data_IF_318377618769
#
_entry.id   IF_318377618769
#
_cell.length_a   1.000
_cell.length_b   1.000
_cell.length_c   1.000
_cell.angle_alpha   90.00
_cell.angle_beta   90.00
_cell.angle_gamma   90.00
#
_symmetry.space_group_name_H-M   'P 1'
#
loop_
_entity.id
_entity.type
_entity.pdbx_description
1 polymer ?
#
# COMPACT_ATOMS: atom_id res chain seq x y z
N UNK A 1 27.69 -4.97 -3.51
CA UNK A 1 27.26 -5.57 -2.62
C UNK A 1 26.13 -6.84 -3.43
N UNK A 2 26.82 -7.55 -2.59
CA UNK A 2 26.22 -8.91 -3.65
C UNK A 2 24.79 -9.54 -3.24
N UNK A 3 23.53 -9.38 -3.74
CA UNK A 3 22.73 -10.38 -3.18
C UNK A 3 22.20 -11.56 -3.55
N UNK A 4 21.25 -12.40 -3.14
CA UNK A 4 21.38 -13.98 -3.55
C UNK A 4 19.67 -14.25 -3.94
N UNK A 5 19.41 -14.50 -4.82
CA UNK A 5 18.09 -15.19 -4.98
C UNK A 5 17.73 -16.39 -5.38
N UNK A 6 16.77 -16.83 -4.91
CA UNK A 6 16.58 -18.39 -4.11
C UNK A 6 15.46 -18.42 -5.48
N UNK A 7 14.97 -20.14 -5.82
CA UNK A 7 13.79 -20.46 -6.42
C UNK A 7 13.24 -21.52 -5.67
N UNK A 8 11.60 -21.64 -5.27
CA UNK A 8 11.45 -22.56 -4.62
C UNK A 8 10.16 -22.88 -5.71
N UNK A 9 10.41 -24.28 -5.96
CA UNK A 9 9.31 -25.09 -6.48
C UNK A 9 8.60 -26.13 -5.48
N UNK A 10 7.16 -26.21 -6.05
CA UNK A 10 6.83 -27.17 -5.07
C UNK A 10 6.05 -28.52 -6.18
N UNK A 11 6.78 -29.92 -6.08
CA UNK A 11 5.88 -30.52 -6.69
C UNK A 11 5.61 -31.67 -4.87
N UNK A 12 4.73 -32.10 -5.25
CA UNK A 12 3.72 -33.12 -4.27
C UNK A 12 4.55 -33.51 -3.38
N UNK A 13 4.40 -33.20 -2.12
CA UNK A 13 4.72 -33.45 -0.69
C UNK A 13 6.18 -32.67 -0.56
N UNK A 14 7.04 -32.18 -0.96
CA UNK A 14 8.68 -32.25 -0.74
C UNK A 14 9.25 -30.52 -1.50
N UNK A 15 9.64 -30.01 -1.10
CA UNK A 15 9.83 -28.66 -1.12
C UNK A 15 11.43 -28.60 -1.33
N UNK A 16 11.58 -28.54 -3.20
CA UNK A 16 12.68 -28.02 -3.45
C UNK A 16 12.75 -27.14 -3.66
N UNK A 17 14.70 -26.52 -3.35
CA UNK A 17 14.91 -25.16 -3.46
C UNK A 17 16.29 -25.35 -4.84
N UNK A 18 16.41 -24.49 -5.61
CA UNK A 18 17.61 -23.83 -5.78
C UNK A 18 17.77 -22.89 -5.73
N UNK A 19 19.21 -22.67 -4.91
CA UNK A 19 20.01 -21.57 -4.55
C UNK A 19 20.88 -20.94 -5.54
N UNK A 20 21.23 -19.77 -5.66
CA UNK A 20 22.30 -19.05 -6.40
C UNK A 20 22.74 -17.76 -5.74
N UNK A 21 24.03 -17.62 -5.62
CA UNK A 21 24.80 -16.66 -4.68
C UNK A 21 25.90 -16.38 -5.67
N UNK A 22 26.84 -15.01 -5.79
CA UNK A 22 27.76 -15.02 -6.13
C UNK A 22 29.55 -15.36 -5.12
N UNK A 23 30.06 -15.86 -5.19
CA UNK A 23 31.18 -15.67 -4.65
C UNK A 23 32.27 -14.48 -4.09
N UNK A 24 33.09 -14.35 -3.48
CA UNK A 24 33.80 -12.86 -3.33
C UNK A 24 34.79 -12.63 -4.25
N UNK A 25 35.11 -13.54 -5.25
CA UNK A 25 35.44 -13.54 -6.75
C UNK A 25 34.40 -12.98 -7.96
N UNK A 26 33.41 -12.98 -7.32
CA UNK A 26 32.45 -12.87 -8.51
C UNK A 26 31.97 -13.65 -9.49
N UNK A 27 32.46 -15.30 -9.09
CA UNK A 27 31.90 -16.17 -9.66
C UNK A 27 30.34 -16.95 -9.00
N UNK A 28 29.89 -17.02 -10.23
CA UNK A 28 28.45 -16.86 -9.83
C UNK A 28 28.39 -18.63 -9.01
N UNK A 29 27.95 -19.74 -8.16
CA UNK A 29 27.46 -20.57 -7.68
C UNK A 29 25.91 -20.93 -7.72
N UNK A 30 25.86 -22.09 -7.77
CA UNK A 30 24.60 -22.37 -7.65
C UNK A 30 24.46 -24.09 -7.27
N UNK A 31 23.55 -24.23 -6.41
CA UNK A 31 23.33 -25.53 -5.88
C UNK A 31 21.56 -25.97 -5.17
N UNK A 32 21.19 -27.58 -5.54
CA UNK A 32 19.76 -27.99 -5.34
C UNK A 32 20.04 -27.87 -3.43
N UNK A 33 19.01 -27.82 -2.89
CA UNK A 33 18.79 -28.05 -1.48
C UNK A 33 17.42 -29.26 -1.41
N UNK A 34 17.66 -30.03 -0.76
CA UNK A 34 16.01 -30.08 -0.30
C UNK A 34 15.84 -29.61 1.80
N UNK A 35 14.47 -29.11 1.32
CA UNK A 35 13.88 -28.46 2.92
C UNK A 35 13.43 -29.86 3.88
N UNK A 36 14.13 -29.91 4.37
CA UNK A 36 13.44 -31.39 5.77
C UNK A 36 12.82 -30.33 7.14
N UNK A 37 12.79 -29.16 6.75
CA UNK A 37 12.23 -27.74 8.01
C UNK A 37 13.08 -26.83 7.60
N UNK A 38 12.80 -25.49 9.03
CA UNK A 38 12.78 -24.42 8.65
C UNK A 38 13.92 -24.06 9.14
N UNK A 39 15.09 -24.51 9.94
CA UNK A 39 16.41 -23.99 10.62
C UNK A 39 17.45 -24.26 9.78
N UNK A 40 18.70 -23.83 9.84
CA UNK A 40 19.24 -23.76 8.39
C UNK A 40 20.32 -25.41 8.74
N UNK A 41 20.30 -25.88 9.61
CA UNK A 41 20.34 -27.36 9.56
C UNK A 41 19.56 -28.32 9.16
N UNK A 42 18.55 -28.38 8.54
CA UNK A 42 17.34 -28.84 8.13
C UNK A 42 17.36 -28.40 6.66
N UNK A 43 18.43 -27.54 5.90
CA UNK A 43 18.22 -27.46 4.66
C UNK A 43 19.88 -28.21 4.52
N UNK A 44 19.67 -29.33 3.66
CA UNK A 44 20.84 -30.14 3.20
C UNK A 44 21.09 -29.58 1.61
N UNK A 45 22.31 -29.14 1.80
CA UNK A 45 22.87 -28.90 0.24
C UNK A 45 22.83 -30.40 -0.52
N UNK A 46 23.20 -29.94 -1.70
CA UNK A 46 22.83 -31.35 -2.56
C UNK A 46 22.72 -32.66 -2.78
N UNK A 47 21.29 -32.18 -1.72
CA UNK A 47 20.52 -33.28 -1.79
C UNK A 47 19.04 -32.65 -2.52
N UNK A 48 18.96 -32.09 -3.28
CA UNK A 48 17.37 -31.42 -3.98
C UNK A 48 17.19 -32.17 -4.97
N UNK A 49 16.11 -32.98 -5.06
CA UNK A 49 15.64 -33.26 -6.34
C UNK A 49 15.13 -33.11 -8.22
N UNK A 50 15.25 -31.54 -7.47
CA UNK A 50 15.36 -30.86 -9.11
C UNK A 50 15.32 -31.59 -10.42
N UNK A 51 14.72 -31.99 -11.64
CA UNK A 51 15.18 -32.59 -12.32
C UNK A 51 16.43 -31.50 -13.55
N UNK A 52 17.28 -31.19 -12.91
CA UNK A 52 18.14 -30.47 -13.78
C UNK A 52 18.75 -31.08 -15.10
N UNK A 53 18.76 -30.52 -16.43
CA UNK A 53 19.74 -30.65 -17.32
C UNK A 53 21.41 -30.96 -17.15
N UNK A 54 22.19 -31.09 -18.43
CA UNK A 54 23.43 -31.34 -18.34
C UNK A 54 23.74 -29.42 -18.72
N UNK A 55 22.92 -28.76 -18.60
CA UNK A 55 23.02 -27.75 -19.46
C UNK A 55 23.75 -26.73 -18.01
N UNK A 56 24.77 -26.32 -17.96
CA UNK A 56 25.82 -25.50 -16.89
C UNK A 56 24.50 -24.08 -16.44
N UNK A 57 24.66 -23.99 -14.66
CA UNK A 57 22.84 -22.89 -14.34
C UNK A 57 24.36 -21.71 -14.42
N UNK A 58 23.70 -20.54 -15.06
CA UNK A 58 24.46 -19.10 -14.88
C UNK A 58 24.09 -18.46 -13.72
N UNK A 59 24.99 -17.31 -13.51
CA UNK A 59 24.38 -16.29 -12.44
C UNK A 59 25.41 -15.41 -12.86
N UNK A 60 24.69 -14.24 -12.94
CA UNK A 60 25.30 -12.85 -13.37
C UNK A 60 24.70 -11.70 -12.69
N UNK A 61 25.49 -10.83 -12.25
CA UNK A 61 25.20 -9.53 -11.91
C UNK A 61 25.12 -8.27 -12.50
N UNK A 62 23.96 -7.57 -13.11
CA UNK A 62 24.06 -6.16 -13.51
C UNK A 62 23.52 -5.40 -12.91
N UNK A 63 24.38 -4.40 -12.17
CA UNK A 63 24.05 -3.18 -11.22
C UNK A 63 23.55 -3.85 -9.67
N UNK A 64 22.07 -3.28 -9.32
CA UNK A 64 21.36 -4.24 -8.62
C UNK A 64 21.24 -5.33 -8.74
N UNK A 65 20.54 -5.68 -10.35
CA UNK A 65 20.18 -7.25 -10.49
C UNK A 65 20.75 -8.39 -10.97
N UNK A 66 20.65 -9.67 -9.84
CA UNK A 66 20.79 -10.97 -10.14
C UNK A 66 20.06 -11.57 -11.21
N UNK A 67 20.74 -12.04 -12.08
CA UNK A 67 20.18 -12.98 -13.23
C UNK A 67 20.50 -14.49 -13.11
N UNK A 68 19.56 -15.17 -12.57
CA UNK A 68 19.72 -16.60 -12.22
C UNK A 68 19.40 -17.26 -13.52
N UNK A 69 19.99 -18.29 -14.40
CA UNK A 69 19.15 -18.97 -15.61
C UNK A 69 19.94 -20.79 -14.98
N UNK A 70 19.20 -21.51 -15.48
CA UNK A 70 18.95 -22.78 -14.92
C UNK A 70 17.51 -23.58 -16.13
N UNK A 71 18.05 -24.56 -16.28
CA UNK A 71 17.76 -25.87 -17.11
C UNK A 71 16.85 -26.59 -16.46
N UNK A 72 15.58 -26.80 -16.20
CA UNK A 72 14.69 -27.77 -16.00
C UNK A 72 14.37 -29.02 -17.06
N UNK A 73 13.91 -30.62 -16.83
CA UNK A 73 13.36 -31.18 -17.73
C UNK A 73 12.45 -32.25 -17.19
N UNK A 74 11.33 -31.73 -17.32
CA UNK A 74 9.94 -32.91 -16.72
C UNK A 74 9.47 -33.74 -17.27
N UNK A 75 9.04 -34.96 -17.03
CA UNK A 75 9.03 -36.31 -18.10
C UNK A 75 6.79 -35.59 -18.23
N UNK A 76 6.74 -34.60 -17.75
CA UNK A 76 5.14 -34.33 -17.90
C UNK A 76 5.05 -32.71 -17.60
N UNK A 77 4.28 -32.33 -18.72
CA UNK A 77 3.97 -30.77 -19.04
C UNK A 77 3.27 -30.69 -17.58
N UNK A 78 4.02 -29.32 -16.68
CA UNK A 78 3.62 -28.65 -16.03
C UNK A 78 2.52 -27.79 -16.13
N UNK A 79 1.53 -27.60 -15.24
CA UNK A 79 0.49 -26.23 -15.12
C UNK A 79 1.12 -25.37 -14.81
N UNK A 80 0.31 -24.34 -14.43
CA UNK A 80 0.47 -23.22 -13.23
C UNK A 80 1.09 -24.16 -11.77
N UNK A 81 2.51 -23.02 -11.93
CA UNK A 81 3.11 -23.85 -10.33
C UNK A 81 3.09 -22.54 -9.94
N UNK A 82 3.43 -22.83 -8.32
CA UNK A 82 4.07 -21.58 -7.91
C UNK A 82 4.79 -21.64 -7.80
N UNK A 83 6.08 -20.55 -7.54
CA UNK A 83 7.42 -20.51 -7.70
C UNK A 83 7.60 -19.78 -6.57
N UNK A 84 8.13 -19.71 -5.84
CA UNK A 84 8.64 -18.92 -4.67
C UNK A 84 10.07 -18.41 -4.65
N UNK A 85 10.21 -16.81 -4.43
CA UNK A 85 11.26 -16.17 -5.03
C UNK A 85 11.48 -16.18 -3.48
N UNK A 86 13.08 -15.92 -3.38
CA UNK A 86 13.72 -15.26 -1.77
C UNK A 86 14.95 -14.98 -2.14
N UNK A 87 15.02 -14.05 -1.44
CA UNK A 87 16.41 -13.38 -1.48
C UNK A 87 17.24 -12.59 -0.15
N UNK A 88 18.32 -12.84 0.32
CA UNK A 88 19.12 -12.32 1.25
C UNK A 88 20.55 -11.49 0.68
N UNK A 89 20.62 -10.16 1.39
CA UNK A 89 22.18 -10.04 0.91
C UNK A 89 23.34 -10.34 1.88
N UNK A 90 23.71 -11.38 2.36
CA UNK A 90 24.25 -12.38 3.34
C UNK A 90 24.43 -13.56 2.31
N UNK A 91 25.86 -13.91 2.14
CA UNK A 91 26.29 -14.58 1.48
C UNK A 91 26.10 -16.20 2.47
N UNK A 92 25.88 -17.56 1.63
CA UNK A 92 26.02 -19.28 2.05
C UNK A 92 27.51 -18.84 3.08
N UNK A 93 27.27 -19.49 4.04
CA UNK A 93 28.32 -19.52 4.86
C UNK A 93 28.68 -21.45 4.94
N UNK A 94 29.69 -21.84 4.59
CA UNK A 94 30.25 -23.39 4.14
C UNK A 94 28.70 -23.59 3.20
N UNK A 95 28.50 -23.30 2.31
CA UNK A 95 26.90 -23.52 1.19
C UNK A 95 25.67 -23.96 2.07
N UNK A 96 25.84 -23.59 3.43
CA UNK A 96 24.39 -23.40 4.47
C UNK A 96 23.67 -22.30 3.78
N UNK A 97 22.61 -22.23 3.23
CA UNK A 97 21.79 -20.72 3.18
C UNK A 97 21.16 -20.03 4.47
N UNK A 98 21.66 -19.09 4.31
CA UNK A 98 21.16 -17.92 5.18
C UNK A 98 19.76 -17.71 5.46
N UNK A 99 19.04 -17.35 6.42
CA UNK A 99 17.73 -16.53 6.66
C UNK A 99 17.69 -15.57 5.25
N UNK A 100 16.34 -15.81 4.59
CA UNK A 100 16.29 -14.62 3.43
C UNK A 100 15.63 -13.73 3.85
N UNK A 101 15.85 -11.89 3.37
CA UNK A 101 15.65 -11.10 4.11
C UNK A 101 14.26 -10.27 3.08
N UNK A 102 14.10 -11.40 2.34
CA UNK A 102 12.30 -10.89 1.57
C UNK A 102 12.26 -12.39 1.09
N UNK A 103 10.93 -12.31 0.98
CA UNK A 103 10.35 -13.64 -0.21
C UNK A 103 8.83 -13.32 -0.70
N UNK A 104 8.74 -13.85 -1.69
CA UNK A 104 7.33 -13.85 -2.59
C UNK A 104 7.14 -14.81 -2.94
N UNK A 105 6.10 -15.32 -3.69
CA UNK A 105 5.69 -16.20 -4.42
C UNK A 105 4.70 -15.62 -6.25
N UNK A 106 5.46 -16.19 -6.92
CA UNK A 106 4.50 -16.08 -8.17
C UNK A 106 3.86 -17.60 -8.23
N UNK A 107 3.03 -17.31 -9.39
CA UNK A 107 2.54 -18.72 -9.84
C UNK A 107 2.50 -18.48 -11.51
N UNK A 108 3.50 -19.35 -11.88
CA UNK A 108 3.67 -19.81 -13.50
C UNK A 108 3.07 -20.63 -14.15
N UNK A 109 2.13 -20.25 -15.46
CA UNK A 109 1.93 -21.29 -16.08
C UNK A 109 2.79 -21.92 -17.24
N UNK A 110 3.43 -23.30 -16.68
CA UNK A 110 3.95 -23.43 -17.79
C UNK A 110 3.26 -24.58 -19.02
N UNK A 111 2.22 -24.24 -19.15
CA UNK A 111 1.57 -25.24 -19.84
C UNK A 111 1.91 -24.40 -21.41
N UNK A 112 2.22 -23.42 -21.35
CA UNK A 112 1.80 -22.27 -22.86
C UNK A 112 3.24 -22.35 -23.91
N UNK A 113 4.47 -22.71 -23.24
CA UNK A 113 5.33 -23.07 -23.57
C UNK A 113 6.28 -21.64 -24.46
N UNK A 114 5.38 -20.96 -23.81
CA UNK A 114 5.66 -19.42 -24.84
C UNK A 114 6.54 -18.70 -23.65
N UNK A 115 7.67 -18.15 -24.30
CA UNK A 115 8.55 -17.41 -23.59
C UNK A 115 8.05 -15.53 -23.41
N UNK A 116 7.39 -15.18 -23.91
CA UNK A 116 6.63 -13.82 -23.75
C UNK A 116 5.98 -13.40 -22.59
N UNK A 117 4.89 -14.79 -22.49
CA UNK A 117 3.84 -15.10 -21.78
C UNK A 117 4.42 -14.29 -19.84
N UNK A 118 5.82 -14.67 -19.44
CA UNK A 118 6.50 -14.50 -18.68
C UNK A 118 7.00 -13.03 -18.53
N UNK A 119 7.57 -12.34 -19.31
CA UNK A 119 7.86 -10.71 -19.68
C UNK A 119 6.28 -10.15 -19.65
N UNK A 120 5.32 -10.68 -19.92
CA UNK A 120 3.84 -9.84 -20.00
C UNK A 120 3.48 -10.02 -18.73
N UNK A 121 3.73 -11.09 -18.11
CA UNK A 121 3.06 -11.34 -16.74
C UNK A 121 3.94 -10.04 -15.82
N UNK A 122 5.15 -10.13 -15.87
CA UNK A 122 6.06 -9.18 -14.93
C UNK A 122 5.95 -7.94 -15.27
N UNK A 123 5.24 -7.40 -16.15
CA UNK A 123 5.37 -5.87 -16.90
C UNK A 123 3.99 -6.04 -16.23
N UNK A 124 2.73 -6.91 -16.53
CA UNK A 124 1.35 -6.07 -16.31
C UNK A 124 1.35 -6.10 -14.54
N UNK A 125 2.01 -7.09 -13.71
CA UNK A 125 2.10 -6.97 -12.34
C UNK A 125 2.73 -5.13 -11.88
N UNK A 126 3.97 -5.27 -12.27
CA UNK A 126 4.55 -4.02 -12.57
C UNK A 126 3.41 -2.95 -12.66
N UNK A 127 2.65 -2.71 -13.96
CA UNK A 127 1.82 -1.61 -14.12
C UNK A 127 0.32 -2.29 -12.75
N UNK A 128 0.09 -2.74 -12.37
CA UNK A 128 -0.81 -2.80 -12.13
C UNK A 128 -0.69 -2.65 -10.59
N UNK A 129 0.68 -2.60 -9.80
CA UNK A 129 0.91 -2.26 -8.75
C UNK A 129 0.94 -0.59 -9.23
N UNK A 130 1.51 -0.23 -10.01
CA UNK A 130 1.84 1.51 -10.09
C UNK A 130 0.23 2.34 -10.39
N UNK A 131 -0.72 1.31 -10.71
CA UNK A 131 -1.87 1.89 -10.99
C UNK A 131 -2.86 1.95 -9.91
N UNK A 132 -3.12 0.89 -9.20
CA UNK A 132 -3.54 0.61 -7.82
C UNK A 132 -2.53 1.96 -6.80
N UNK A 133 -1.08 1.70 -6.42
CA UNK A 133 -0.69 3.19 -6.07
C UNK A 133 -1.16 4.24 -6.60
N UNK A 134 -1.15 5.21 -7.78
CA UNK A 134 -1.60 6.08 -8.18
C UNK A 134 -2.99 6.35 -7.85
N UNK A 135 -4.14 5.44 -7.72
CA UNK A 135 -5.00 5.56 -7.73
C UNK A 135 -5.53 6.00 -6.45
N UNK A 136 -4.87 4.82 -5.22
CA UNK A 136 -4.97 4.83 -4.11
C UNK A 136 -4.66 6.51 -4.00
N UNK A 137 -3.48 7.18 -4.57
CA UNK A 137 -2.90 8.23 -3.90
C UNK A 137 -3.17 9.15 -4.10
N UNK A 138 -4.43 9.43 -5.67
CA UNK A 138 -5.51 10.40 -6.03
C UNK A 138 -6.63 10.38 -5.42
N UNK A 139 -7.48 9.08 -4.85
CA UNK A 139 -7.92 9.23 -3.66
C UNK A 139 -7.92 9.78 -2.64
N UNK A 140 -6.81 9.08 -2.01
CA UNK A 140 -7.23 8.92 -0.28
C UNK A 140 -6.01 10.04 -0.23
N UNK A 141 -5.17 10.16 -0.70
CA UNK A 141 -4.09 11.56 -0.90
C UNK A 141 -4.33 13.06 -1.41
N UNK A 142 -5.07 12.96 -1.93
CA UNK A 142 -5.41 14.06 -2.48
C UNK A 142 -6.91 14.40 -2.73
N UNK A 143 -7.81 13.75 -3.10
CA UNK A 143 -9.16 14.13 -3.57
C UNK A 143 -9.97 14.21 -2.21
N UNK A 144 -10.19 13.46 -1.53
CA UNK A 144 -10.51 12.91 0.01
C UNK A 144 -10.16 14.08 0.78
N UNK A 145 -9.33 14.75 1.15
CA UNK A 145 -7.80 15.40 2.15
C UNK A 145 -9.67 16.85 1.98
N UNK A 146 -8.55 17.22 0.68
CA UNK A 146 -9.37 18.40 -0.27
C UNK A 146 -10.70 18.89 0.04
N UNK A 147 -11.31 17.61 -0.14
CA UNK A 147 -12.88 17.98 0.03
C UNK A 147 -13.34 17.91 1.17
N UNK A 148 -12.30 17.42 2.80
CA UNK A 148 -12.56 17.83 3.65
C UNK A 148 -12.05 19.08 4.24
N UNK A 149 -10.92 19.61 3.68
CA UNK A 149 -10.51 20.80 3.58
C UNK A 149 -11.55 22.03 3.38
N UNK A 150 -12.05 21.97 1.99
CA UNK A 150 -13.21 22.69 1.73
C UNK A 150 -14.43 22.53 2.68
N UNK A 151 -14.74 21.30 3.04
CA UNK A 151 -15.99 21.73 4.07
C UNK A 151 -15.60 22.02 5.29
N UNK A 152 -14.55 22.08 6.04
CA UNK A 152 -14.19 22.94 7.14
C UNK A 152 -13.99 24.37 6.96
N UNK A 153 -13.19 24.76 6.22
CA UNK A 153 -12.49 26.38 6.37
C UNK A 153 -13.65 27.02 5.14
N UNK A 154 -14.25 26.60 4.05
CA UNK A 154 -15.07 27.43 3.47
C UNK A 154 -16.57 27.75 3.57
N UNK A 155 -16.82 26.79 4.94
CA UNK A 155 -18.14 26.70 5.54
C UNK A 155 -19.09 28.32 5.49
N UNK A 156 -17.96 28.93 5.70
CA UNK A 156 -18.78 30.85 6.54
C UNK A 156 -18.70 31.85 5.22
N UNK A 157 -18.31 30.92 3.87
CA UNK A 157 -18.35 31.77 2.60
C UNK A 157 -19.73 31.80 1.24
N UNK A 158 -20.39 30.59 1.68
CA UNK A 158 -21.63 30.45 0.88
C UNK A 158 -21.85 29.05 0.74
N UNK A 159 -23.06 28.70 -0.12
CA UNK A 159 -23.83 27.28 0.20
C UNK A 159 -22.27 26.67 -1.00
N UNK A 160 -21.57 26.98 -1.85
CA UNK A 160 -20.57 26.41 -2.89
C UNK A 160 -19.66 25.34 -2.34
N UNK A 161 -19.26 25.42 -1.28
CA UNK A 161 -18.78 24.84 0.09
C UNK A 161 -19.18 23.29 -0.19
N UNK A 162 -20.58 23.23 -0.15
CA UNK A 162 -21.18 22.08 -0.01
C UNK A 162 -21.10 21.08 -1.35
N UNK A 163 -21.26 21.92 -2.24
CA UNK A 163 -21.19 20.99 -3.79
C UNK A 163 -19.55 20.75 -3.80
N UNK A 164 -18.67 21.34 -3.73
CA UNK A 164 -17.13 21.67 -3.84
C UNK A 164 -16.85 20.14 -3.26
N UNK A 165 -17.39 20.33 -1.75
CA UNK A 165 -16.93 19.12 -1.04
C UNK A 165 -17.56 18.02 -1.32
N UNK A 166 -18.81 17.55 -1.77
CA UNK A 166 -19.63 16.97 -2.36
C UNK A 166 -18.68 15.91 -4.21
N UNK A 167 -18.59 17.13 -4.31
CA UNK A 167 -17.48 16.50 -5.82
C UNK A 167 -16.28 15.90 -5.30
N UNK A 168 -15.62 16.88 -4.46
CA UNK A 168 -14.12 16.18 -4.28
C UNK A 168 -14.36 14.73 -3.45
N UNK A 169 -15.34 14.37 -2.75
CA UNK A 169 -15.43 13.50 -2.07
C UNK A 169 -15.97 12.14 -3.05
N UNK A 170 -16.78 12.34 -4.05
CA UNK A 170 -17.42 11.70 -5.12
C UNK A 170 -15.79 10.98 -5.96
N UNK A 171 -15.70 12.21 -6.49
CA UNK A 171 -14.24 11.88 -7.32
C UNK A 171 -13.21 10.83 -6.25
N UNK A 172 -13.10 11.19 -5.31
CA UNK A 172 -12.27 10.70 -4.40
C UNK A 172 -12.74 9.07 -4.25
N UNK A 173 -13.81 9.13 -3.88
CA UNK A 173 -14.68 7.25 -3.90
C UNK A 173 -14.51 6.67 -4.82
N UNK A 174 -14.77 7.10 -6.06
CA UNK A 174 -14.56 6.35 -7.38
C UNK A 174 -13.19 5.96 -7.47
N UNK A 175 -12.52 6.67 -7.89
CA UNK A 175 -10.88 6.79 -7.62
C UNK A 175 -10.17 5.47 -6.73
N UNK A 176 -11.03 5.54 -5.41
CA UNK A 176 -11.06 4.61 -4.53
C UNK A 176 -11.03 2.91 -4.54
N UNK A 177 -12.50 3.34 -5.17
CA UNK A 177 -13.01 1.70 -5.35
C UNK A 177 -12.45 1.54 -6.47
N UNK A 178 -11.47 1.83 -7.67
CA UNK A 178 -11.01 1.32 -8.75
C UNK A 178 -9.75 0.94 -8.23
N UNK A 179 -8.96 2.20 -7.32
CA UNK A 179 -7.69 1.07 -6.50
C UNK A 179 -7.75 -0.08 -5.85
N UNK A 180 -9.13 -0.40 -5.32
CA UNK A 180 -9.50 -1.35 -4.25
C UNK A 180 -9.40 -2.28 -5.17
N UNK A 181 -10.24 -2.35 -6.78
CA UNK A 181 -10.61 -3.65 -7.57
C UNK A 181 -9.25 -4.04 -7.67
N UNK A 182 -8.19 -2.96 -8.65
CA UNK A 182 -6.44 -3.00 -9.21
C UNK A 182 -5.72 -4.23 -7.72
N UNK A 183 -6.14 -3.70 -6.82
CA UNK A 183 -5.53 -4.47 -5.05
C UNK A 183 -6.04 -5.53 -5.38
N UNK A 184 -7.38 -5.92 -5.04
CA UNK A 184 -7.90 -7.17 -5.37
C UNK A 184 -6.95 -8.01 -6.43
N UNK A 185 -7.08 -7.68 -7.43
CA UNK A 185 -6.67 -8.68 -8.62
C UNK A 185 -5.06 -8.91 -8.53
N UNK A 186 -4.23 -7.67 -7.64
CA UNK A 186 -3.03 -8.39 -7.26
C UNK A 186 -2.98 -9.02 -6.39
N UNK A 187 -3.98 -9.44 -5.45
CA UNK A 187 -3.78 -10.36 -4.19
C UNK A 187 -4.16 -11.34 -4.52
N UNK A 188 -4.87 -11.27 -5.56
CA UNK A 188 -5.38 -13.21 -6.61
C UNK A 188 -3.87 -13.69 -7.34
N UNK A 189 -3.20 -12.41 -7.19
CA UNK A 189 -1.88 -13.02 -8.00
C UNK A 189 -0.67 -13.20 -6.86
N UNK A 190 -0.65 -12.57 -5.85
CA UNK A 190 0.21 -12.77 -4.98
C UNK A 190 -0.19 -12.99 -3.58
N UNK A 191 -0.19 -14.33 -3.43
CA UNK A 191 -0.72 -14.80 -2.03
C UNK A 191 0.40 -14.75 -0.72
N UNK A 192 1.00 -13.48 -0.72
CA UNK A 192 2.29 -13.02 0.58
C UNK A 192 1.63 -12.86 1.32
N UNK A 193 2.36 -12.75 2.71
CA UNK A 193 1.40 -12.04 3.54
C UNK A 193 1.85 -10.69 4.39
N UNK A 194 0.60 -9.60 2.99
CA UNK A 194 0.15 -8.31 2.93
C UNK A 194 -0.73 -8.25 3.94
N UNK A 195 -1.01 -8.48 5.51
CA UNK A 195 -1.95 -8.59 6.16
C UNK A 195 -2.21 -7.47 6.32
N UNK A 196 -1.16 -6.63 6.79
CA UNK A 196 -1.51 -5.33 7.77
C UNK A 196 -1.85 -4.25 6.28
N UNK A 197 -1.54 -4.22 5.32
CA UNK A 197 -2.07 -3.01 4.35
C UNK A 197 -3.21 -3.54 3.82
N UNK A 198 -3.83 -4.58 3.45
CA UNK A 198 -4.87 -5.36 2.93
C UNK A 198 -5.73 -5.08 4.49
N UNK A 199 -5.96 -5.20 5.14
CA UNK A 199 -6.67 -5.42 6.55
C UNK A 199 -6.75 -3.73 6.72
N UNK A 200 -6.26 -2.54 6.70
CA UNK A 200 -6.24 -1.34 7.24
C UNK A 200 -6.66 -0.86 5.80
N UNK A 201 -6.53 -1.27 4.66
CA UNK A 201 -7.25 -0.71 3.57
C UNK A 201 -8.71 -1.10 3.08
N UNK A 202 -8.37 -2.18 3.59
CA UNK A 202 -10.04 -2.66 3.85
C UNK A 202 -11.36 -1.83 4.62
N UNK A 203 -10.43 -1.81 5.85
CA UNK A 203 -10.92 -1.04 7.27
C UNK A 203 -11.12 0.74 6.40
N UNK A 204 -10.07 1.16 5.74
CA UNK A 204 -10.28 2.45 5.39
C UNK A 204 -11.40 2.49 3.84
N UNK A 205 -11.62 1.59 3.31
CA UNK A 205 -12.69 1.42 2.16
C UNK A 205 -14.02 1.47 3.04
N UNK A 206 -14.20 0.54 4.05
CA UNK A 206 -15.80 0.63 4.95
C UNK A 206 -15.57 2.03 5.64
N UNK A 207 -14.97 2.48 6.22
CA UNK A 207 -15.13 4.12 6.35
C UNK A 207 -15.46 4.88 5.57
N UNK A 208 -15.20 4.87 4.51
CA UNK A 208 -14.95 5.58 2.74
C UNK A 208 -16.41 5.38 2.21
N UNK A 209 -17.10 4.03 2.26
CA UNK A 209 -18.40 3.77 2.41
C UNK A 209 -19.42 4.24 3.03
N UNK A 210 -18.83 3.99 4.71
CA UNK A 210 -19.79 4.76 5.66
C UNK A 210 -19.87 6.27 5.66
N UNK A 211 -18.87 7.00 5.06
CA UNK A 211 -19.30 8.21 4.52
C UNK A 211 -20.17 8.81 2.99
N UNK A 212 -20.13 7.76 2.71
CA UNK A 212 -21.11 7.93 1.50
C UNK A 212 -22.73 7.97 1.58
N UNK A 213 -22.96 6.78 2.66
CA UNK A 213 -23.88 6.56 3.46
C UNK A 213 -24.22 7.44 4.21
N UNK A 214 -23.75 7.83 4.89
CA UNK A 214 -23.86 9.28 5.93
C UNK A 214 -24.06 10.26 4.95
N UNK A 215 -24.22 11.05 3.88
CA UNK A 215 -24.61 11.68 3.00
C UNK A 215 -26.13 11.22 2.33
N UNK A 216 -25.99 9.87 2.04
CA UNK A 216 -28.13 9.82 1.90
C UNK A 216 -28.62 9.67 3.38
N UNK A 217 -28.19 9.64 4.31
CA UNK A 217 -29.13 9.95 5.73
C UNK A 217 -28.64 10.81 6.31
N UNK A 218 -28.17 11.63 5.38
CA UNK A 218 -28.08 13.43 6.23
C UNK A 218 -29.39 13.76 6.43
N UNK A 219 -29.73 13.98 8.30
CA UNK A 219 -31.35 14.73 8.67
C UNK A 219 -31.40 16.03 8.18
N UNK A 220 -32.17 16.89 8.43
CA UNK A 220 -32.94 18.38 8.31
C UNK A 220 -31.68 19.34 9.63
N UNK A 221 -31.86 20.23 9.28
CA UNK A 221 -31.31 21.06 9.82
C UNK A 221 -32.09 21.23 11.32
N UNK A 222 -33.26 21.63 11.08
CA UNK A 222 -34.33 21.33 12.31
C UNK A 222 -33.97 20.54 13.30
N UNK A 223 -33.56 19.44 13.07
CA UNK A 223 -33.02 17.88 13.34
C UNK A 223 -32.58 17.96 14.75
N UNK A 224 -32.79 17.27 15.49
CA UNK A 224 -31.70 16.41 17.04
C UNK A 224 -30.78 15.58 16.95
N UNK A 225 -31.39 15.10 15.23
CA UNK A 225 -30.13 14.22 14.83
C UNK A 225 -29.22 14.27 14.23
N UNK A 226 -29.00 15.62 13.82
CA UNK A 226 -28.26 16.47 13.20
C UNK A 226 -26.87 16.69 14.10
N UNK A 227 -27.04 16.90 15.08
CA UNK A 227 -25.82 17.22 16.11
C UNK A 227 -25.15 15.72 15.96
N UNK A 228 -25.81 14.62 16.25
CA UNK A 228 -25.20 13.28 16.37
C UNK A 228 -24.37 12.91 14.78
N UNK A 229 -25.03 13.11 13.91
CA UNK A 229 -24.66 12.99 12.54
C UNK A 229 -23.43 13.92 12.11
N UNK A 230 -23.70 15.19 12.62
CA UNK A 230 -22.10 16.38 12.82
C UNK A 230 -21.29 15.49 13.18
N UNK A 231 -21.07 15.04 14.57
CA UNK A 231 -20.27 14.43 15.53
C UNK A 231 -19.74 12.80 14.92
N UNK A 232 -20.61 12.20 14.08
CA UNK A 232 -20.01 10.76 13.54
C UNK A 232 -19.23 11.46 12.10
N UNK A 233 -20.05 12.15 11.23
CA UNK A 233 -19.79 12.51 10.23
C UNK A 233 -17.98 13.12 10.08
N UNK A 234 -17.79 13.44 11.08
CA UNK A 234 -16.78 14.62 11.29
C UNK A 234 -15.73 13.66 11.83
N UNK A 235 -15.55 13.15 12.89
CA UNK A 235 -14.56 12.13 13.75
C UNK A 235 -14.65 10.71 12.54
N UNK A 236 -15.09 10.21 11.78
CA UNK A 236 -15.04 8.67 11.01
C UNK A 236 -14.39 9.09 9.86
N UNK A 237 -14.74 10.53 9.19
CA UNK A 237 -14.43 11.22 8.31
C UNK A 237 -12.74 11.29 8.58
N UNK A 238 -12.22 11.73 10.10
CA UNK A 238 -10.71 11.98 10.14
C UNK A 238 -10.08 10.90 10.56
N UNK A 239 -11.02 9.79 11.09
CA UNK A 239 -10.28 8.58 11.23
C UNK A 239 -9.97 7.75 9.94
N UNK A 240 -10.93 7.89 8.88
CA UNK A 240 -10.46 7.35 7.47
C UNK A 240 -9.43 7.78 7.15
N UNK A 241 -9.59 9.75 7.25
CA UNK A 241 -8.06 10.30 6.49
C UNK A 241 -7.01 9.68 7.26
N UNK A 242 -7.00 9.52 8.08
CA UNK A 242 -5.00 9.17 9.10
C UNK A 242 -4.73 7.56 8.51
N UNK A 243 -6.10 6.69 8.55
CA UNK A 243 -5.52 5.45 8.45
C UNK A 243 -5.43 4.94 6.56
N UNK A 244 -5.83 6.33 5.98
CA UNK A 244 -5.60 5.86 4.76
C UNK A 244 -4.22 6.60 4.30
N UNK A 245 -3.67 7.50 5.34
CA UNK A 245 -2.41 7.84 4.79
C UNK A 245 -1.62 6.87 5.35
N UNK A 246 -1.74 6.29 7.00
CA UNK A 246 -0.76 5.80 7.08
C UNK A 246 -0.61 4.33 6.24
N UNK A 247 -1.72 3.91 5.51
CA UNK A 247 -1.55 2.62 4.60
C UNK A 247 -1.40 3.14 3.31
N UNK A 248 -1.13 4.25 2.61
CA UNK A 248 -0.33 4.61 1.63
C UNK A 248 1.32 4.68 1.82
N UNK A 249 1.54 4.95 2.71
CA UNK A 249 3.21 4.48 3.37
C UNK A 249 3.55 2.91 3.78
N UNK A 250 2.53 2.29 4.02
CA UNK A 250 2.39 0.92 4.21
C UNK A 250 2.97 0.35 3.04
N UNK A 251 1.76 0.99 1.54
CA UNK A 251 1.90 0.23 0.86
C UNK A 251 2.86 0.85 -0.07
N UNK A 252 3.77 2.06 0.17
CA UNK A 252 4.25 2.26 -0.55
C UNK A 252 5.86 1.36 -0.12
N UNK A 253 5.84 0.95 1.24
CA UNK A 253 6.81 0.23 1.66
C UNK A 253 6.96 -1.52 1.35
N UNK A 254 5.65 -1.44 0.92
CA UNK A 254 5.94 -3.22 0.42
C UNK A 254 5.57 -3.47 -0.95
N UNK A 255 5.45 -1.91 -1.60
CA UNK A 255 5.90 -2.04 -3.00
C UNK A 255 7.25 -1.80 -3.42
N UNK A 256 8.42 -1.72 -2.51
CA UNK A 256 9.48 -1.37 -2.54
C UNK A 256 9.49 -0.01 -2.94
N UNK A 257 8.74 1.13 -3.00
CA UNK A 257 8.41 2.03 -3.82
C UNK A 257 9.88 3.06 -4.13
N UNK A 258 10.35 3.28 -5.10
CA UNK A 258 11.45 4.55 -5.22
C UNK A 258 11.34 5.71 -4.43
N UNK A 259 12.50 6.28 -4.37
CA UNK A 259 12.57 7.37 -3.46
C UNK A 259 11.71 8.47 -4.39
N UNK A 260 11.01 8.62 -5.43
CA UNK A 260 11.16 9.74 -6.10
C UNK A 260 9.20 9.73 -5.63
N UNK A 261 8.61 8.09 -5.13
CA UNK A 261 7.26 8.34 -4.74
C UNK A 261 7.24 8.79 -3.41
N UNK A 262 8.38 8.33 -3.00
CA UNK A 262 8.46 8.51 -1.03
C UNK A 262 8.23 9.85 -0.57
N UNK A 263 9.52 10.66 -1.96
CA UNK A 263 9.55 12.41 -1.72
C UNK A 263 8.08 12.46 -2.17
N UNK A 264 7.54 12.45 -3.42
CA UNK A 264 6.43 12.85 -4.02
C UNK A 264 4.91 12.73 -2.84
N UNK A 265 4.65 12.09 -2.37
CA UNK A 265 3.95 11.87 -1.43
C UNK A 265 4.03 12.89 -0.18
N UNK A 266 5.64 12.39 0.72
CA UNK A 266 5.39 13.06 1.79
C UNK A 266 5.51 14.57 1.16
N UNK A 267 5.81 15.24 -0.21
CA UNK A 267 5.94 16.88 -0.21
C UNK A 267 3.82 16.98 -0.69
N UNK A 268 3.13 16.32 -1.00
CA UNK A 268 1.64 16.40 -0.73
C UNK A 268 1.41 15.92 0.35
N UNK A 269 1.59 15.25 1.51
CA UNK A 269 1.35 15.25 2.75
C UNK A 269 1.60 16.22 3.82
N UNK A 270 3.25 16.56 3.63
CA UNK A 270 3.40 17.94 3.69
C UNK A 270 2.61 19.25 3.56
N UNK A 271 1.98 19.22 2.93
CA UNK A 271 1.35 20.46 2.19
C UNK A 271 0.29 20.35 2.32
N UNK A 272 -0.39 19.24 2.32
CA UNK A 272 -1.98 18.99 2.92
C UNK A 272 -2.06 19.72 4.51
N UNK A 273 -0.61 19.31 5.16
CA UNK A 273 -0.95 19.73 6.83
C UNK A 273 -0.75 21.26 7.05
N UNK A 274 0.70 21.98 6.00
CA UNK A 274 1.22 23.14 6.24
C UNK A 274 -0.64 24.04 6.05
N UNK A 275 -1.15 23.63 4.91
CA UNK A 275 -2.24 24.33 4.28
C UNK A 275 -3.68 24.50 5.77
N UNK A 276 -3.59 23.03 6.57
CA UNK A 276 -4.48 22.81 7.39
C UNK A 276 -3.90 23.79 8.43
N UNK A 277 -2.70 23.68 8.98
CA UNK A 277 -2.23 24.32 9.60
C UNK A 277 -2.44 25.80 9.53
N UNK A 278 -2.03 26.50 9.05
CA UNK A 278 -2.61 27.70 8.32
C UNK A 278 -4.20 28.57 8.30
N UNK A 279 -4.38 27.65 7.80
CA UNK A 279 -6.16 27.46 7.42
C UNK A 279 -6.93 27.49 9.09
N UNK A 280 -6.51 26.67 10.33
CA UNK A 280 -6.96 27.08 10.90
C UNK A 280 -6.45 28.13 11.83
N UNK A 281 -5.10 28.53 11.98
CA UNK A 281 -4.71 29.75 12.46
C UNK A 281 -5.39 31.06 12.12
N UNK A 282 -5.76 31.52 10.71
CA UNK A 282 -6.64 32.22 10.23
C UNK A 282 -8.23 32.15 10.73
N UNK A 283 -8.38 30.80 11.07
CA UNK A 283 -9.66 30.81 11.28
C UNK A 283 -9.92 31.23 13.09
N UNK A 284 -8.89 30.95 13.33
CA UNK A 284 -9.10 31.47 14.88
C UNK A 284 -8.87 32.70 15.56
N UNK A 285 -7.76 33.00 14.32
CA UNK A 285 -7.66 34.74 13.94
C UNK A 285 -8.88 35.45 14.08
N UNK A 286 -9.82 34.77 12.82
CA UNK A 286 -10.82 35.73 12.39
C UNK A 286 -11.67 35.67 13.50
N UNK A 287 -12.21 34.54 14.44
CA UNK A 287 -13.20 34.19 15.50
C UNK A 287 -12.80 34.69 17.41
N UNK A 288 -11.55 34.82 16.87
CA UNK A 288 -10.63 36.35 18.00
C UNK A 288 -11.21 37.51 17.99
N UNK A 289 -11.14 38.19 16.61
CA UNK A 289 -11.64 39.60 16.27
C UNK A 289 -12.96 39.52 16.56
N UNK A 290 -14.14 38.81 15.55
CA UNK A 290 -15.31 38.71 16.22
C UNK A 290 -15.77 38.70 17.36
N UNK A 291 -15.04 37.93 18.58
CA UNK A 291 -15.53 38.43 19.63
C UNK A 291 -15.26 39.70 20.51
N UNK A 292 -13.95 40.17 20.23
CA UNK A 292 -13.08 41.49 20.20
C UNK A 292 -14.36 42.10 19.91
N UNK A 293 -14.59 42.11 18.63
CA UNK A 293 -15.93 43.73 18.14
C UNK A 293 -17.49 43.38 18.66
N UNK A 294 -17.67 41.73 19.38
CA UNK A 294 -19.51 42.09 20.16
C UNK A 294 -19.02 42.07 21.57
N UNK A 295 -18.28 42.38 22.28
CA UNK A 295 -17.60 42.24 23.48
C UNK A 295 -19.13 41.45 24.18
N UNK A 296 -19.49 40.35 24.98
CA UNK A 296 -20.86 40.01 25.90
C UNK A 296 -21.52 41.15 26.56
N UNK A 297 -22.68 41.23 25.95
CA UNK A 297 -23.72 42.38 26.99
C UNK A 297 -23.44 42.08 27.73
N UNK A 298 -22.73 43.60 28.57
CA UNK A 298 -22.51 43.91 30.13
C UNK A 298 -23.60 43.91 31.00
N UNK A 299 -23.66 43.15 31.70
CA UNK A 299 -24.56 43.16 32.97
C UNK A 299 -25.10 44.30 33.39
N UNK A 300 -23.97 44.90 33.57
CA UNK A 300 -24.08 46.75 34.24
C UNK A 300 -24.77 47.19 33.30
N UNK A 301 -25.45 47.42 32.64
CA UNK A 301 -26.44 48.19 31.67
C UNK A 301 -27.62 47.71 32.08
N UNK A 302 -27.92 47.00 32.44
CA UNK A 302 -29.01 46.42 32.83
C UNK A 302 -29.44 46.68 34.24
N UNK A 303 -28.68 46.38 35.04
CA UNK A 303 -28.78 46.79 36.64
C UNK A 303 -29.11 48.30 36.50
N UNK A 304 -28.49 49.60 35.79
CA UNK A 304 -28.43 50.78 35.31
C UNK A 304 -30.21 51.63 34.87
N UNK A 305 -30.58 50.02 34.12
CA UNK A 305 -31.79 50.47 33.38
C UNK A 305 -33.57 50.07 34.72
N UNK A 306 -32.80 48.92 35.39
CA UNK A 306 -33.42 48.60 36.53
C UNK A 306 -34.15 49.63 37.68
N UNK A 307 -32.72 50.62 37.92
CA UNK A 307 -32.53 51.42 38.96
C UNK A 307 -33.48 52.63 38.70
N UNK A 308 -34.15 52.74 37.59
CA UNK A 308 -34.81 53.92 37.18
C UNK A 308 -36.07 53.63 37.04
#
# INVERSE_FOLDING_TARGET
MGGNRLFQGRNDAELQLHGGWLNLEGRGRIKQYYVKGFTPSEIKPDEGELPLTNVPPFVSLQGATIYLAFQLKYNKTLKTQPILLAFSTKTPHHHHLTVHDDKTTIYFDFSSGNTDSSVDLSRSILKDRRTHGTLALLAWGLFLPVGAILARYLKHKDRRWYYLHVAFQFIGFLLGVAAVVVGLSLNNTFHAFISAHKGIGIFVLVLTVLQVLAFFSRPSQDSKYRRYWNWYHNWAGRICLFFAAVNIVLGMHIASAGQAWRVGYGFLLGSILVTVIILEALLRLQRSREHDNHPPFSMSSMEQEISL
#
